data_IF_936922730248
#
_entry.id   IF_936922730248
#
_cell.length_a   1.000
_cell.length_b   1.000
_cell.length_c   1.000
_cell.angle_alpha   90.00
_cell.angle_beta   90.00
_cell.angle_gamma   90.00
#
_symmetry.space_group_name_H-M   'P 1'
#
loop_
_entity.id
_entity.type
_entity.pdbx_description
1 polymer ?
#
# COMPACT_ATOMS: atom_id res chain seq x y z
N UNK A 1 2.36 -8.83 -14.77
CA UNK A 1 1.82 -9.79 -14.48
C UNK A 1 0.90 -10.23 -13.05
N UNK A 2 -0.39 -10.31 -13.00
CA UNK A 2 -0.98 -10.19 -11.49
C UNK A 2 -0.89 -11.63 -11.00
N UNK A 3 -0.26 -11.16 -9.70
CA UNK A 3 -0.49 -12.32 -8.81
C UNK A 3 -1.80 -12.10 -7.83
N UNK A 4 -2.32 -13.65 -7.68
CA UNK A 4 -3.31 -13.79 -6.16
C UNK A 4 -2.34 -13.87 -5.40
N UNK A 5 -2.71 -12.80 -4.10
CA UNK A 5 -2.15 -12.78 -2.43
C UNK A 5 -2.69 -12.93 -1.59
N UNK A 6 -2.73 -14.24 -0.82
CA UNK A 6 -3.92 -14.66 0.42
C UNK A 6 -3.79 -14.16 1.27
N UNK A 7 -3.17 -12.72 1.43
CA UNK A 7 -2.78 -12.50 2.85
C UNK A 7 -2.68 -10.59 2.36
N UNK A 8 -3.56 -10.52 1.47
CA UNK A 8 -3.21 -9.02 0.72
C UNK A 8 -4.91 -8.35 1.45
N UNK A 9 -4.53 -7.45 2.04
CA UNK A 9 -5.73 -6.41 2.59
C UNK A 9 -6.68 -6.10 1.02
N UNK A 10 -8.03 -6.13 1.71
CA UNK A 10 -8.72 -5.15 0.11
C UNK A 10 -8.35 -4.01 -0.27
N UNK A 11 -8.91 -3.38 -1.08
CA UNK A 11 -8.11 -1.80 -1.52
C UNK A 11 -9.22 -0.83 -0.30
N UNK A 12 -8.81 -0.06 0.66
CA UNK A 12 -9.17 0.95 1.58
C UNK A 12 -10.04 1.95 1.12
N UNK A 13 -10.13 2.08 -0.32
CA UNK A 13 -11.43 3.14 -1.24
C UNK A 13 -12.62 2.38 -1.27
N UNK A 14 -12.70 1.10 -2.18
CA UNK A 14 -13.59 0.77 -2.58
C UNK A 14 -13.84 -0.98 -2.22
N UNK A 15 -13.42 -1.62 -1.61
CA UNK A 15 -13.43 -2.70 -0.73
C UNK A 15 -13.28 -3.36 -1.56
N UNK A 16 -12.83 -3.51 -2.86
CA UNK A 16 -12.79 -4.45 -3.69
C UNK A 16 -11.32 -5.00 -3.36
N UNK A 17 -10.84 -6.44 -3.81
CA UNK A 17 -9.65 -7.42 -3.40
C UNK A 17 -8.70 -6.56 -3.51
N UNK A 18 -7.37 -6.54 -2.93
CA UNK A 18 -6.17 -5.90 -3.37
C UNK A 18 -5.54 -7.16 -4.08
N UNK A 19 -4.86 -6.68 -5.39
CA UNK A 19 -3.92 -7.60 -6.48
C UNK A 19 -2.60 -7.44 -6.20
N UNK A 20 -1.83 -8.03 -6.49
CA UNK A 20 -0.11 -8.13 -6.44
C UNK A 20 0.13 -7.87 -8.21
N UNK A 21 0.91 -7.14 -8.50
CA UNK A 21 1.16 -6.72 -9.82
C UNK A 21 2.70 -6.98 -10.04
N UNK A 22 3.63 -7.38 -11.04
CA UNK A 22 4.96 -8.05 -11.10
C UNK A 22 5.17 -7.05 -12.54
N UNK A 23 5.92 -5.89 -12.66
CA UNK A 23 6.30 -5.40 -13.94
C UNK A 23 6.95 -6.11 -14.31
N UNK A 24 7.46 -6.36 -15.45
CA UNK A 24 8.53 -6.80 -16.19
C UNK A 24 8.70 -6.18 -17.15
N UNK A 25 7.95 -5.38 -17.66
CA UNK A 25 7.77 -4.62 -19.03
C UNK A 25 8.77 -3.57 -19.44
N UNK A 26 9.78 -3.21 -18.50
CA UNK A 26 10.53 -2.24 -19.05
C UNK A 26 12.22 -2.87 -19.67
N UNK A 27 12.28 -2.78 -20.76
CA UNK A 27 13.13 -2.66 -21.76
C UNK A 27 14.47 -1.62 -21.13
N UNK A 28 14.13 -0.74 -20.21
CA UNK A 28 15.00 -0.13 -19.15
C UNK A 28 15.48 -0.41 -18.41
N UNK A 29 16.44 -1.38 -18.35
CA UNK A 29 17.61 -2.19 -17.45
C UNK A 29 16.91 -2.14 -15.92
N UNK A 30 16.75 -3.10 -15.58
CA UNK A 30 16.11 -3.20 -13.67
C UNK A 30 15.21 -2.85 -13.10
N UNK A 31 14.24 -2.59 -13.80
CA UNK A 31 12.76 -2.30 -13.30
C UNK A 31 11.59 -3.51 -13.07
N UNK A 32 12.13 -4.74 -12.37
CA UNK A 32 11.67 -5.70 -11.69
C UNK A 32 10.98 -5.43 -10.60
N UNK A 33 10.02 -5.02 -10.34
CA UNK A 33 9.45 -4.37 -9.39
C UNK A 33 7.90 -5.10 -8.88
N UNK A 34 7.35 -5.36 -7.59
CA UNK A 34 6.43 -5.96 -7.30
C UNK A 34 5.74 -4.57 -6.59
N UNK A 35 4.32 -4.38 -6.94
CA UNK A 35 3.56 -3.26 -5.84
C UNK A 35 2.05 -3.87 -6.00
N UNK A 36 1.39 -3.33 -4.79
CA UNK A 36 -0.20 -3.76 -4.44
C UNK A 36 -0.74 -2.90 -5.55
N UNK A 37 -1.76 -3.19 -6.16
CA UNK A 37 -3.07 -2.29 -6.64
C UNK A 37 -4.53 -3.12 -6.30
N UNK A 38 -5.89 -1.84 -6.42
CA UNK A 38 -6.69 -2.03 -6.37
C UNK A 38 -7.25 -3.17 -7.52
N UNK A 39 -8.01 -4.57 -7.83
CA UNK A 39 -8.85 -4.99 -8.40
C UNK A 39 -9.75 -4.36 -9.52
N UNK A 40 -10.30 -3.53 -8.95
CA UNK A 40 -11.37 -3.02 -9.71
C UNK A 40 -10.64 -1.50 -10.50
N UNK A 41 -9.98 -2.27 -11.62
CA UNK A 41 -9.38 -0.76 -12.59
C UNK A 41 -10.48 0.34 -12.79
N UNK A 42 -11.41 -0.50 -13.35
CA UNK A 42 -12.59 1.10 -14.09
C UNK A 42 -12.78 1.74 -13.03
N UNK A 43 -13.37 1.20 -11.50
CA UNK A 43 -14.00 2.38 -10.57
C UNK A 43 -13.23 2.62 -9.04
N UNK A 44 -11.89 2.36 -9.29
CA UNK A 44 -11.07 2.50 -8.10
C UNK A 44 -9.56 2.15 -8.67
N UNK A 45 -9.02 3.22 -9.21
CA UNK A 45 -7.26 3.31 -9.72
C UNK A 45 -6.31 3.64 -8.71
N UNK A 46 -6.26 2.66 -7.69
CA UNK A 46 -5.20 2.94 -6.69
C UNK A 46 -3.96 1.76 -6.65
N UNK A 47 -2.64 2.51 -6.61
CA UNK A 47 -1.47 1.38 -7.09
C UNK A 47 -0.56 1.97 -5.21
N UNK A 48 -0.08 0.99 -4.71
CA UNK A 48 0.84 1.01 -3.99
C UNK A 48 2.00 1.31 -4.47
N UNK A 49 3.05 1.56 -3.15
CA UNK A 49 4.34 1.60 -3.38
C UNK A 49 4.93 0.27 -3.93
N UNK A 50 6.05 0.83 -5.04
CA UNK A 50 7.03 -0.38 -5.41
C UNK A 50 7.71 -1.06 -4.54
N UNK A 51 8.26 -2.27 -4.80
CA UNK A 51 9.46 -3.31 -4.19
C UNK A 51 10.10 -4.05 -4.90
N UNK A 52 11.27 -4.76 -4.25
CA UNK A 52 11.66 -5.20 -5.16
C UNK A 52 11.37 -7.11 -4.92
N UNK A 53 10.63 -7.16 -3.96
CA UNK A 53 9.37 -8.89 -3.53
C UNK A 53 8.23 -8.37 -3.24
N UNK A 54 7.86 -9.81 -3.51
CA UNK A 54 6.36 -9.88 -3.62
C UNK A 54 5.81 -9.90 -1.70
N UNK A 55 6.43 -9.85 -0.90
CA UNK A 55 6.38 -10.02 0.58
C UNK A 55 6.58 -8.44 0.56
N UNK A 56 7.49 -7.47 0.71
CA UNK A 56 7.48 -6.06 0.94
C UNK A 56 6.25 -5.60 0.41
N UNK A 57 5.89 -5.35 -1.38
CA UNK A 57 5.12 -5.29 -1.65
C UNK A 57 3.71 -5.47 -1.22
N UNK A 58 3.23 -6.67 -0.38
CA UNK A 58 2.61 -6.84 0.50
C UNK A 58 2.58 -5.87 1.84
N UNK A 59 3.22 -5.88 2.35
CA UNK A 59 3.52 -5.04 3.47
C UNK A 59 3.49 -3.67 3.25
N UNK A 60 3.63 -3.07 1.96
CA UNK A 60 3.93 -1.88 1.73
C UNK A 60 2.28 -1.59 1.77
N UNK A 61 1.73 -2.27 1.27
CA UNK A 61 -0.26 -2.25 -0.04
C UNK A 61 -0.89 -2.52 1.73
N UNK A 62 -0.10 -3.22 2.49
CA UNK A 62 -0.91 -3.64 3.90
C UNK A 62 -0.78 -2.34 5.12
N UNK A 63 0.36 -1.70 4.66
CA UNK A 63 1.10 -0.67 5.47
C UNK A 63 -0.26 0.20 5.38
N UNK A 64 -1.19 0.05 5.76
CA UNK A 64 -2.43 1.21 5.85
C UNK A 64 -2.44 2.37 6.98
N UNK A 65 -2.85 3.44 6.38
CA UNK A 65 -2.95 4.96 8.20
C UNK A 65 -3.56 3.42 8.87
N UNK A 66 -1.99 3.33 9.85
CA UNK A 66 -3.16 2.81 11.17
C UNK A 66 -3.75 3.60 12.18
N UNK A 67 -5.25 3.88 13.12
CA UNK A 67 -6.01 4.92 13.55
C UNK A 67 -4.92 5.12 14.72
N UNK A 68 -4.26 4.07 15.32
CA UNK A 68 -3.12 4.59 16.14
C UNK A 68 -2.38 5.83 15.67
N UNK A 69 -1.61 5.41 14.28
CA UNK A 69 -0.44 6.48 14.43
C UNK A 69 -0.93 7.94 14.36
N UNK A 70 -2.48 8.18 13.74
CA UNK A 70 -3.08 9.51 14.69
C UNK A 70 -3.60 9.83 16.01
N UNK A 71 -3.48 8.63 16.36
CA UNK A 71 -3.57 9.07 18.11
C UNK A 71 -2.32 9.22 18.95
N UNK A 72 -1.18 8.78 18.37
CA UNK A 72 0.21 9.03 18.97
C UNK A 72 0.45 10.40 18.35
N UNK A 73 0.19 10.95 17.30
CA UNK A 73 0.44 12.43 16.73
C UNK A 73 0.26 13.23 17.18
N UNK A 74 -1.61 12.85 17.44
CA UNK A 74 -2.14 13.57 18.12
C UNK A 74 -1.81 13.97 19.71
N UNK A 75 -1.93 12.94 20.16
CA UNK A 75 -0.75 12.93 21.71
C UNK A 75 0.03 13.91 21.55
N UNK A 76 0.77 13.81 21.04
CA UNK A 76 2.31 14.74 21.11
C UNK A 76 2.11 16.16 20.69
N UNK A 77 1.02 16.34 19.98
CA UNK A 77 0.85 17.37 19.28
C UNK A 77 0.27 18.38 20.93
N UNK A 78 -0.71 17.50 21.38
CA UNK A 78 -1.55 18.64 22.76
C UNK A 78 -0.90 18.42 23.76
N UNK A 79 0.26 17.51 23.53
CA UNK A 79 1.37 17.82 25.23
C UNK A 79 2.36 19.29 24.65
N UNK A 80 2.41 18.96 23.37
CA UNK A 80 3.49 20.05 23.09
C UNK A 80 2.83 21.73 23.29
N UNK A 81 1.32 21.38 23.20
CA UNK A 81 0.33 23.08 23.13
C UNK A 81 0.20 23.01 24.45
N UNK A 82 0.10 21.75 25.82
CA UNK A 82 0.10 22.14 26.88
C UNK A 82 1.00 22.48 27.96
N UNK A 83 1.84 22.48 27.07
CA UNK A 83 3.47 23.10 27.95
C UNK A 83 3.73 24.47 27.49
N UNK A 84 3.65 25.06 26.26
CA UNK A 84 3.79 25.94 25.77
C UNK A 84 2.96 27.68 26.35
#
# INVERSE_FOLDING_TARGET
>A
MVVQADNMLPCPFCGAPGELFHDMSSDYERNWYWHGQCSDHDGCWIEGASASTKEEAIQLWNRRWSPDSRAETIDRVVEFVRHS
#
